data_IF_131503345821
#
_entry.id   IF_131503345821
#
_cell.length_a   1.000
_cell.length_b   1.000
_cell.length_c   1.000
_cell.angle_alpha   90.00
_cell.angle_beta   90.00
_cell.angle_gamma   90.00
#
_symmetry.space_group_name_H-M   'P 1'
#
loop_
_entity.id
_entity.type
_entity.pdbx_description
1 polymer ?
#
# COMPACT_ATOMS: atom_id res chain seq x y z
N UNK A 1 19.22 -3.57 -18.49
CA UNK A 1 19.41 -4.63 -17.03
C UNK A 1 18.61 -3.73 -15.90
N UNK A 2 19.17 -2.31 -15.71
CA UNK A 2 18.24 -1.16 -14.57
C UNK A 2 16.58 -1.26 -15.09
N UNK A 3 16.58 -1.52 -15.75
CA UNK A 3 14.93 -1.53 -16.46
C UNK A 3 14.08 -2.13 -15.77
N UNK A 4 14.73 -3.39 -15.87
CA UNK A 4 14.31 -4.99 -15.32
C UNK A 4 14.29 -4.75 -13.95
N UNK A 5 14.78 -4.23 -12.95
CA UNK A 5 15.29 -4.07 -11.85
C UNK A 5 13.91 -3.10 -11.14
N UNK A 6 13.60 -2.37 -11.94
CA UNK A 6 12.54 -1.53 -11.89
C UNK A 6 11.04 -1.72 -12.43
N UNK A 7 11.37 -2.37 -12.90
CA UNK A 7 9.79 -2.73 -13.46
C UNK A 7 9.52 -4.31 -12.19
N UNK A 8 10.29 -5.14 -11.94
CA UNK A 8 10.02 -5.93 -10.89
C UNK A 8 9.77 -5.34 -9.35
N UNK A 9 10.44 -4.52 -8.88
CA UNK A 9 10.22 -3.66 -7.53
C UNK A 9 8.86 -2.83 -8.20
N UNK A 10 8.38 -2.22 -9.21
CA UNK A 10 7.43 -1.92 -8.97
C UNK A 10 5.92 -2.72 -8.82
N UNK A 11 6.07 -3.93 -9.28
CA UNK A 11 5.22 -5.28 -9.64
C UNK A 11 4.87 -5.58 -8.14
N UNK A 12 6.09 -5.93 -7.30
CA UNK A 12 5.70 -6.31 -5.84
C UNK A 12 5.68 -5.17 -5.00
N UNK A 13 5.82 -3.86 -5.03
CA UNK A 13 4.96 -3.05 -4.58
C UNK A 13 3.27 -3.07 -4.99
N UNK A 14 3.16 -2.87 -5.99
CA UNK A 14 1.39 -3.19 -6.28
C UNK A 14 1.03 -3.88 -5.53
N UNK A 15 1.55 -5.54 -5.48
CA UNK A 15 0.98 -6.60 -5.33
C UNK A 15 1.31 -6.69 -3.75
N UNK A 16 2.50 -5.95 -3.34
CA UNK A 16 2.21 -6.20 -1.58
C UNK A 16 1.52 -5.11 -0.85
N UNK A 17 0.91 -3.84 -1.85
CA UNK A 17 0.02 -3.13 -1.67
C UNK A 17 -1.44 -3.68 -1.35
N UNK A 18 -2.12 -4.56 -2.41
CA UNK A 18 -2.94 -5.57 -3.13
C UNK A 18 -3.34 -6.59 -1.49
N UNK A 19 -1.93 -7.32 -0.80
CA UNK A 19 -1.81 -8.14 0.35
C UNK A 19 -2.00 -7.33 1.50
N UNK A 20 -1.30 -6.53 1.62
CA UNK A 20 -1.49 -5.53 2.86
C UNK A 20 -2.88 -4.94 2.91
N UNK A 21 -3.88 -4.56 1.59
CA UNK A 21 -4.97 -3.80 1.78
C UNK A 21 -5.93 -5.30 2.43
N UNK A 22 -5.88 -6.40 1.78
CA UNK A 22 -6.70 -7.28 2.21
C UNK A 22 -6.61 -7.97 3.76
N UNK A 23 -5.71 -8.18 3.89
CA UNK A 23 -5.01 -8.18 5.39
C UNK A 23 -5.27 -7.58 6.33
N UNK A 24 -5.63 -6.21 6.05
CA UNK A 24 -5.76 -5.40 7.26
C UNK A 24 -8.04 -5.52 7.18
N UNK A 25 -8.50 -5.75 5.69
CA UNK A 25 -9.62 -6.16 5.72
C UNK A 25 -10.33 -7.64 6.32
N UNK A 26 -8.79 -8.62 6.59
CA UNK A 26 -9.32 -9.53 7.21
C UNK A 26 -9.07 -9.26 8.44
N UNK A 27 -8.22 -8.92 9.08
CA UNK A 27 -7.99 -8.16 10.20
C UNK A 27 -9.41 -7.63 10.87
N UNK A 28 -10.11 -6.87 9.95
CA UNK A 28 -11.24 -6.13 10.25
C UNK A 28 -12.19 -7.22 10.68
N UNK A 29 -12.86 -8.07 9.78
CA UNK A 29 -13.77 -9.39 9.64
C UNK A 29 -13.15 -9.66 11.09
N UNK A 30 -11.97 -10.22 11.67
CA UNK A 30 -11.49 -10.94 12.85
C UNK A 30 -12.11 -10.12 14.21
N UNK A 31 -12.69 -9.24 14.12
CA UNK A 31 -13.17 -8.38 15.06
C UNK A 31 -14.89 -7.61 14.81
N UNK A 32 -15.60 -8.66 14.35
CA UNK A 32 -16.97 -8.71 14.02
C UNK A 32 -17.29 -7.12 13.31
N UNK A 33 -16.67 -6.34 13.04
CA UNK A 33 -16.79 -5.26 12.15
C UNK A 33 -17.13 -4.97 11.11
N UNK A 34 -18.49 -6.03 10.97
CA UNK A 34 -19.09 -5.78 9.48
C UNK A 34 -18.93 -4.99 8.71
N UNK A 35 -19.87 -3.93 9.47
CA UNK A 35 -20.14 -2.68 8.77
C UNK A 35 -18.50 -1.73 8.12
N UNK A 36 -17.23 -2.16 8.55
CA UNK A 36 -16.31 -1.31 8.33
C UNK A 36 -15.77 -2.13 7.18
N UNK A 37 -15.76 -4.08 7.18
CA UNK A 37 -15.54 -4.62 5.92
C UNK A 37 -16.49 -4.05 4.62
N UNK A 38 -17.66 -3.75 4.57
CA UNK A 38 -18.43 -3.64 3.60
C UNK A 38 -18.29 -2.13 3.27
N UNK A 39 -17.99 -1.48 4.03
CA UNK A 39 -17.39 0.04 3.75
C UNK A 39 -16.26 -0.13 3.10
N UNK A 40 -15.24 -0.84 3.26
CA UNK A 40 -13.66 -0.89 2.61
C UNK A 40 -13.83 -1.64 1.45
N UNK A 41 -14.81 -2.82 0.91
CA UNK A 41 -14.80 -3.15 -0.30
C UNK A 41 -15.46 -2.23 -1.27
N UNK A 42 -16.96 -1.22 -0.58
CA UNK A 42 -17.48 -0.51 -1.74
C UNK A 42 -16.15 0.64 -1.94
N UNK A 43 -15.49 1.10 -1.15
CA UNK A 43 -14.89 2.05 -1.11
C UNK A 43 -13.51 1.19 -2.66
N UNK A 44 -13.35 -0.08 -2.33
CA UNK A 44 -12.15 -0.81 -3.50
C UNK A 44 -12.66 -0.08 -4.71
N UNK A 45 -13.97 -0.59 -4.90
CA UNK A 45 -14.79 -0.29 -6.11
C UNK A 45 -14.91 1.43 -6.58
N UNK A 46 -14.69 2.16 -5.62
CA UNK A 46 -14.82 3.66 -5.68
C UNK A 46 -13.21 4.08 -5.99
N UNK A 47 -12.00 3.30 -5.96
CA UNK A 47 -10.89 3.40 -6.51
C UNK A 47 -10.36 4.19 -5.14
N UNK A 48 -10.83 4.84 -4.23
CA UNK A 48 -10.60 5.57 -3.08
C UNK A 48 -10.78 4.52 -1.79
N UNK A 49 -10.81 3.54 -1.99
CA UNK A 49 -10.74 2.18 -0.93
C UNK A 49 -9.23 1.93 -0.14
N UNK A 50 -8.67 2.04 -1.47
CA UNK A 50 -6.82 2.01 -0.04
C UNK A 50 -6.31 3.06 0.71
N UNK A 51 -7.32 4.21 0.24
CA UNK A 51 -6.74 5.61 1.42
C UNK A 51 -8.00 5.65 2.42
N UNK A 52 -8.85 5.27 2.11
CA UNK A 52 -9.92 4.77 3.04
C UNK A 52 -9.68 3.71 3.91
N UNK A 53 -9.59 2.90 3.73
CA UNK A 53 -8.89 1.05 4.47
C UNK A 53 -7.72 1.13 5.31
N UNK A 54 -6.85 2.53 4.27
CA UNK A 54 -5.55 2.95 5.47
C UNK A 54 -6.36 3.88 6.30
N UNK A 55 -6.82 4.75 6.15
CA UNK A 55 -7.14 5.69 7.58
C UNK A 55 -7.77 5.12 8.69
N UNK A 56 -8.70 4.33 8.03
CA UNK A 56 -9.78 3.53 8.96
C UNK A 56 -8.35 2.58 9.40
N UNK A 57 -7.82 1.79 9.25
CA UNK A 57 -7.06 0.70 9.55
C UNK A 57 -5.85 1.96 10.78
N UNK A 58 -5.83 2.60 10.44
CA UNK A 58 -4.77 3.52 11.44
C UNK A 58 -5.44 4.06 12.49
N UNK A 59 -6.51 4.47 12.45
CA UNK A 59 -7.34 4.75 13.55
C UNK A 59 -7.95 3.42 14.26
N UNK A 60 -7.94 2.20 13.92
CA UNK A 60 -8.22 1.41 15.00
C UNK A 60 -7.01 0.43 15.00
N UNK A 61 -5.69 0.86 14.42
CA UNK A 61 -4.63 0.24 14.82
C UNK A 61 -4.05 -0.39 16.19
N UNK A 62 -4.56 0.44 17.34
CA UNK A 62 -4.76 0.22 18.49
C UNK A 62 -5.45 -1.08 18.79
N UNK A 63 -6.95 -1.49 18.53
CA UNK A 63 -7.75 -2.51 19.03
C UNK A 63 -7.46 -3.25 18.03
N UNK A 64 -6.74 -3.68 16.68
CA UNK A 64 -6.28 -4.90 15.98
C UNK A 64 -5.44 -5.20 16.22
N UNK A 65 -4.19 -4.63 16.88
CA UNK A 65 -3.15 -4.97 17.44
C UNK A 65 -2.16 -5.04 16.07
N UNK A 66 -2.63 -4.68 14.14
CA UNK A 66 -2.13 -4.49 13.22
C UNK A 66 -1.07 -3.28 13.31
N UNK A 67 -0.06 -3.35 13.96
CA UNK A 67 0.44 -1.90 13.77
C UNK A 67 1.97 -2.34 12.82
N UNK A 68 2.29 -3.87 13.26
CA UNK A 68 3.52 -3.94 11.84
C UNK A 68 2.98 -4.08 10.80
N UNK A 69 1.88 -4.86 10.63
CA UNK A 69 1.29 -4.51 8.99
C UNK A 69 1.18 -3.14 8.18
N UNK A 70 0.92 -2.17 9.27
CA UNK A 70 0.34 -0.99 8.95
C UNK A 70 1.66 -0.17 8.78
N UNK A 71 2.73 -0.37 9.49
CA UNK A 71 4.36 0.06 9.25
C UNK A 71 4.41 -0.48 8.18
N UNK A 72 4.48 -1.93 7.79
CA UNK A 72 4.55 -2.02 6.42
C UNK A 72 4.41 -1.73 5.37
N UNK A 73 2.91 -1.11 5.38
CA UNK A 73 2.29 -0.72 4.19
C UNK A 73 2.79 0.62 4.05
N UNK A 74 2.90 1.40 5.01
CA UNK A 74 3.43 3.25 4.72
C UNK A 74 4.52 2.66 4.61
N UNK A 75 5.50 2.00 4.49
CA UNK A 75 6.73 1.76 4.08
C UNK A 75 6.81 1.33 2.86
N UNK A 76 6.19 0.44 2.55
CA UNK A 76 5.82 0.03 0.85
C UNK A 76 5.88 1.06 0.64
N UNK A 77 4.84 2.08 0.34
CA UNK A 77 4.70 3.52 0.17
C UNK A 77 5.56 4.19 -0.02
N UNK A 78 6.66 4.61 1.10
CA UNK A 78 7.88 5.32 1.10
C UNK A 78 8.72 4.80 0.12
N UNK A 79 9.27 3.31 0.07
CA UNK A 79 10.02 2.88 -0.88
C UNK A 79 9.52 2.79 -2.22
N UNK A 80 8.68 2.85 -2.39
CA UNK A 80 7.93 2.89 -3.83
C UNK A 80 7.88 4.67 -4.41
N UNK A 81 7.46 5.73 -3.63
CA UNK A 81 8.26 7.06 -3.36
C UNK A 81 9.81 7.45 -3.88
N UNK A 82 10.26 6.81 -3.10
CA UNK A 82 11.99 6.89 -2.70
C UNK A 82 12.53 6.40 -4.28
N UNK A 83 11.94 5.08 -4.90
CA UNK A 83 11.91 4.53 -6.14
C UNK A 83 11.76 5.49 -7.16
N UNK A 84 10.43 5.85 -7.47
CA UNK A 84 10.25 6.67 -8.18
C UNK A 84 11.25 7.98 -8.49
N UNK A 85 11.17 8.60 -7.14
CA UNK A 85 12.16 9.97 -7.19
C UNK A 85 13.42 9.71 -7.62
N UNK A 86 14.03 8.23 -7.16
CA UNK A 86 15.24 7.88 -7.93
C UNK A 86 15.55 8.12 -9.36
N UNK A 87 14.26 7.09 -9.67
CA UNK A 87 14.30 7.22 -11.44
C UNK A 87 13.96 8.67 -12.22
N UNK A 88 13.24 9.64 -11.35
CA UNK A 88 13.14 10.31 -12.13
C UNK A 88 14.51 11.59 -11.93
N UNK A 89 15.63 11.18 -11.38
CA UNK A 89 16.56 11.67 -10.93
C UNK A 89 17.43 11.00 -11.81
N UNK A 90 17.59 9.91 -12.29
CA UNK A 90 18.26 9.31 -13.04
C UNK A 90 17.88 9.27 -14.44
N UNK A 91 16.68 9.98 -15.01
CA UNK A 91 16.56 10.21 -16.11
C UNK A 91 16.96 11.65 -16.40
N UNK A 92 17.25 12.51 -15.61
CA UNK A 92 17.80 13.28 -15.99
C UNK A 92 19.33 13.49 -16.42
N UNK A 93 19.84 12.09 -15.85
CA UNK A 93 21.08 11.85 -16.01
C UNK A 93 21.59 11.26 -17.30
N UNK A 94 20.51 10.73 -18.30
CA UNK A 94 20.43 9.61 -19.15
C UNK A 94 20.17 10.82 -20.08
N UNK A 95 19.46 12.16 -20.37
CA UNK A 95 19.32 12.45 -21.44
C UNK A 95 20.69 13.66 -21.70
N UNK A 96 21.46 13.41 -20.56
CA UNK A 96 22.71 14.33 -20.79
C UNK A 96 23.82 13.54 -21.44
N UNK A 97 23.71 12.31 -21.96
CA UNK A 97 24.51 11.71 -21.77
C UNK A 97 24.99 11.20 -24.04
#
# INVERSE_FOLDING_TARGET
MLSFIFLGISLLAILGMLVCAILVILSMFKHSDSTLGIISIVALFCGVGILVTFIIGWVKVGDYHIKNLMIAYSGLWVVAFLTYAVASGIGFGQAAG
#
